data_IF_198903720673
#
_entry.id   IF_198903720673
#
_cell.length_a   1.000
_cell.length_b   1.000
_cell.length_c   1.000
_cell.angle_alpha   90.00
_cell.angle_beta   90.00
_cell.angle_gamma   90.00
#
_symmetry.space_group_name_H-M   'P 1'
#
loop_
_entity.id
_entity.type
_entity.pdbx_description
1 polymer ?
#
# COMPACT_ATOMS: atom_id res chain seq x y z
N UNK A 1 15.28 6.22 22.35
CA UNK A 1 15.90 5.98 20.79
C UNK A 1 16.39 4.87 20.66
N UNK A 2 15.36 4.89 19.10
CA UNK A 2 15.63 3.41 18.59
C UNK A 2 16.87 3.28 17.98
N UNK A 3 17.66 2.17 17.57
CA UNK A 3 18.86 2.84 16.67
C UNK A 3 18.74 3.31 15.41
N UNK A 4 19.15 4.22 14.88
CA UNK A 4 18.20 4.64 14.11
C UNK A 4 18.98 3.84 12.36
N UNK A 5 19.26 2.66 12.51
CA UNK A 5 19.43 1.36 11.10
C UNK A 5 20.25 -0.26 11.89
N UNK A 6 19.28 -1.05 11.62
CA UNK A 6 19.76 -2.18 11.98
C UNK A 6 20.31 -2.49 10.74
N UNK A 7 21.57 -2.73 10.29
CA UNK A 7 22.50 -2.99 9.10
C UNK A 7 22.25 -4.25 9.21
N UNK A 8 21.64 -4.39 7.90
CA UNK A 8 21.65 -6.16 7.19
C UNK A 8 20.21 -6.75 7.91
N UNK A 9 19.95 -7.71 7.33
CA UNK A 9 18.74 -8.76 7.66
C UNK A 9 19.01 -9.41 8.93
N UNK A 10 19.56 -9.40 9.84
CA UNK A 10 19.75 -9.79 11.40
C UNK A 10 18.34 -9.56 12.25
N UNK A 11 17.35 -10.57 12.30
CA UNK A 11 15.66 -10.34 12.43
C UNK A 11 15.89 -10.34 14.47
N UNK A 12 17.52 -11.15 14.34
CA UNK A 12 17.73 -11.80 16.20
C UNK A 12 18.21 -10.13 16.10
N UNK A 13 18.77 -9.57 15.61
CA UNK A 13 19.02 -8.01 16.80
C UNK A 13 18.01 -6.88 16.58
N UNK A 14 16.45 -7.13 16.01
CA UNK A 14 15.79 -6.25 16.54
C UNK A 14 15.06 -6.34 17.79
N UNK A 15 14.93 -4.94 18.41
CA UNK A 15 15.01 -4.99 19.99
C UNK A 15 13.38 -5.11 19.58
N UNK A 16 12.74 -6.16 20.89
CA UNK A 16 11.68 -6.84 21.08
C UNK A 16 11.29 -6.21 22.99
N UNK A 17 9.91 -5.93 22.38
CA UNK A 17 9.45 -5.63 24.20
C UNK A 17 8.36 -6.80 24.32
N UNK A 18 8.15 -7.50 25.28
CA UNK A 18 7.89 -8.82 25.19
C UNK A 18 6.45 -7.84 26.62
N UNK A 19 5.30 -8.37 27.04
CA UNK A 19 4.29 -8.47 27.42
C UNK A 19 4.16 -6.49 27.15
N UNK A 20 3.86 -6.31 26.23
CA UNK A 20 4.00 -4.94 26.08
C UNK A 20 2.75 -3.84 25.85
N UNK A 21 2.58 -2.61 26.05
CA UNK A 21 1.63 -1.65 25.95
C UNK A 21 2.27 -0.51 24.82
N UNK A 22 1.34 -0.18 24.09
CA UNK A 22 1.21 0.90 23.65
C UNK A 22 -0.25 1.77 23.21
N UNK A 23 0.52 2.97 23.89
CA UNK A 23 -0.70 4.11 23.77
C UNK A 23 -0.72 5.05 22.72
N UNK A 24 -2.10 5.12 22.15
CA UNK A 24 -2.12 6.10 21.72
C UNK A 24 -3.16 7.05 21.59
N UNK A 25 -2.94 8.65 21.36
CA UNK A 25 -3.62 9.73 21.33
C UNK A 25 -4.71 9.70 20.14
N UNK A 26 -5.50 10.15 20.17
CA UNK A 26 -6.68 10.47 18.64
C UNK A 26 -6.45 9.38 17.77
N UNK A 27 -5.98 8.40 18.00
CA UNK A 27 -5.71 7.15 17.31
C UNK A 27 -4.33 6.87 16.21
N UNK A 28 -3.46 8.46 16.58
CA UNK A 28 -2.59 8.36 15.72
C UNK A 28 -1.07 8.19 16.24
N UNK A 29 -1.10 9.22 17.42
CA UNK A 29 0.02 9.70 17.93
C UNK A 29 0.08 8.86 19.32
N UNK A 30 1.22 8.57 19.11
CA UNK A 30 2.00 7.46 20.03
C UNK A 30 2.63 8.36 21.24
N UNK A 31 1.69 8.14 22.19
CA UNK A 31 2.38 8.71 23.66
C UNK A 31 3.05 8.08 24.32
N UNK A 32 3.06 6.40 24.81
CA UNK A 32 3.42 6.15 25.26
C UNK A 32 3.37 4.34 24.87
N UNK A 33 4.74 3.71 25.27
CA UNK A 33 4.75 2.53 25.15
C UNK A 33 5.99 1.82 25.80
N UNK A 34 6.13 0.58 26.21
CA UNK A 34 6.91 0.22 26.93
C UNK A 34 6.53 -1.49 27.53
N UNK A 35 7.08 -1.87 28.76
CA UNK A 35 6.41 -3.60 29.17
C UNK A 35 5.40 -3.31 29.85
N UNK A 36 4.26 -3.95 30.29
CA UNK A 36 3.29 -3.81 31.21
C UNK A 36 4.07 -3.93 32.28
N UNK A 37 4.97 -4.13 32.83
CA UNK A 37 5.29 -3.95 34.19
C UNK A 37 5.55 -2.79 34.40
N UNK A 38 6.09 -1.86 33.71
CA UNK A 38 6.18 -0.52 33.64
C UNK A 38 4.85 0.44 33.52
N UNK A 39 3.68 -0.08 33.40
CA UNK A 39 2.81 0.10 32.86
C UNK A 39 1.96 1.26 34.21
N UNK A 40 1.94 2.79 34.15
CA UNK A 40 1.44 3.18 35.39
C UNK A 40 -0.35 3.57 35.23
N UNK A 41 -0.95 3.23 34.43
CA UNK A 41 -2.33 2.96 34.52
C UNK A 41 -2.82 3.65 33.77
N UNK A 42 -3.80 4.14 33.60
CA UNK A 42 -5.03 5.24 33.08
C UNK A 42 -5.97 5.71 33.91
N UNK A 43 -5.22 7.38 34.17
CA UNK A 43 -6.53 7.88 35.07
C UNK A 43 -8.11 8.12 35.13
N UNK A 44 -8.39 8.30 33.44
CA UNK A 44 -9.87 8.25 32.72
C UNK A 44 -9.46 6.92 31.75
N UNK A 45 -10.68 6.09 32.23
CA UNK A 45 -11.09 5.32 31.10
C UNK A 45 -12.28 5.72 30.46
N UNK A 46 -12.61 6.78 30.39
CA UNK A 46 -13.66 7.21 29.24
C UNK A 46 -13.38 7.59 28.03
N UNK A 47 -14.46 6.61 27.14
CA UNK A 47 -13.87 7.19 25.16
C UNK A 47 -12.44 5.78 25.38
N UNK A 48 -12.09 5.22 26.05
CA UNK A 48 -10.83 4.53 26.10
C UNK A 48 -11.31 3.58 25.23
N UNK A 49 -10.60 3.10 24.04
CA UNK A 49 -10.55 1.93 23.29
C UNK A 49 -9.47 1.22 23.46
N UNK A 50 -9.82 -0.27 23.63
CA UNK A 50 -8.10 -1.21 24.18
C UNK A 50 -8.53 -2.74 23.48
N UNK A 51 -7.65 -2.51 22.60
CA UNK A 51 -7.43 -3.44 21.87
C UNK A 51 -6.34 -4.36 22.54
N UNK A 52 -6.75 -5.55 22.45
CA UNK A 52 -5.96 -6.96 23.17
C UNK A 52 -5.38 -7.75 21.92
N UNK A 53 -4.10 -7.38 22.04
CA UNK A 53 -3.44 -8.00 20.65
C UNK A 53 -2.03 -9.16 21.68
N UNK A 54 -2.56 -10.24 22.72
CA UNK A 54 -2.25 -11.02 23.12
C UNK A 54 -1.70 -12.20 22.20
N UNK A 55 -0.45 -12.58 21.93
CA UNK A 55 -0.06 -13.82 20.91
C UNK A 55 0.17 -13.17 19.37
N UNK A 56 0.15 -11.64 19.24
CA UNK A 56 0.46 -11.08 18.15
C UNK A 56 1.45 -9.95 18.23
N UNK A 57 2.28 -9.99 17.34
CA UNK A 57 3.29 -8.53 17.41
C UNK A 57 2.91 -7.34 16.63
N UNK A 58 2.88 -6.23 17.42
CA UNK A 58 2.66 -4.99 17.04
C UNK A 58 4.23 -4.24 15.97
N UNK A 59 3.75 -4.07 15.08
CA UNK A 59 4.88 -3.46 13.78
C UNK A 59 4.87 -2.17 13.44
N UNK A 60 5.24 -1.18 13.07
CA UNK A 60 5.02 -0.29 11.99
C UNK A 60 4.95 -0.60 11.06
N UNK A 61 3.88 0.63 10.28
CA UNK A 61 2.76 -0.05 9.26
C UNK A 61 3.86 -0.17 7.81
N UNK A 62 4.10 -0.56 6.61
CA UNK A 62 5.20 -0.77 5.27
C UNK A 62 4.45 0.94 4.42
N UNK A 63 5.59 1.52 4.41
CA UNK A 63 5.79 2.42 3.67
C UNK A 63 6.18 2.40 1.86
N UNK A 64 5.41 2.13 0.81
CA UNK A 64 5.70 1.53 -0.33
C UNK A 64 5.76 3.09 -1.29
N UNK A 65 6.93 3.37 -1.30
CA UNK A 65 7.18 4.50 -2.17
C UNK A 65 7.28 4.71 -3.43
N UNK A 66 6.90 3.31 -4.19
CA UNK A 66 6.39 3.17 -5.71
C UNK A 66 5.82 2.25 -5.77
N UNK A 67 4.44 2.59 -6.25
CA UNK A 67 3.43 1.82 -6.73
C UNK A 67 3.12 2.01 -8.56
N UNK A 68 2.35 1.35 -8.97
CA UNK A 68 1.06 1.56 -10.11
C UNK A 68 -0.07 1.02 -9.75
N UNK A 69 -0.65 1.12 -8.71
CA UNK A 69 -1.91 0.32 -7.62
C UNK A 69 -2.79 0.38 -9.13
N UNK A 70 -3.21 1.47 -9.57
CA UNK A 70 -3.84 2.01 -10.34
C UNK A 70 -4.08 1.76 -12.17
N UNK A 71 -4.63 0.69 -12.54
CA UNK A 71 -4.22 0.37 -13.35
C UNK A 71 -5.84 -0.94 -14.32
N UNK A 72 -5.77 -1.01 -15.58
CA UNK A 72 -7.09 -1.80 -16.14
C UNK A 72 -7.26 -2.89 -15.90
N UNK A 73 -5.71 -3.96 -16.21
CA UNK A 73 -5.49 -5.26 -16.25
C UNK A 73 -4.01 -5.47 -16.19
N UNK A 74 -4.10 -7.02 -15.47
CA UNK A 74 -2.70 -6.84 -15.55
C UNK A 74 -2.30 -7.72 -16.76
N UNK A 75 -0.69 -8.42 -16.99
CA UNK A 75 -0.47 -9.05 -17.71
C UNK A 75 0.02 -10.08 -17.69
N UNK A 76 -0.53 -11.05 -17.57
CA UNK A 76 0.28 -12.50 -16.60
C UNK A 76 0.61 -13.44 -18.44
N UNK A 77 -0.61 -13.42 -18.98
CA UNK A 77 -0.39 -13.53 -20.39
C UNK A 77 0.82 -12.69 -21.09
N UNK A 78 1.31 -11.88 -21.23
CA UNK A 78 2.75 -11.47 -21.79
C UNK A 78 3.92 -12.13 -20.89
N UNK A 79 3.55 -12.54 -19.65
CA UNK A 79 4.37 -12.93 -18.84
C UNK A 79 4.60 -14.30 -18.94
N UNK A 80 4.23 -15.08 -19.12
CA UNK A 80 4.17 -16.31 -19.52
C UNK A 80 4.90 -16.54 -21.24
N UNK A 81 4.66 -15.34 -21.92
CA UNK A 81 5.25 -15.17 -23.22
C UNK A 81 6.65 -15.35 -22.88
N UNK A 82 7.11 -14.61 -22.37
CA UNK A 82 8.12 -14.45 -22.40
C UNK A 82 9.03 -15.24 -21.28
N UNK A 83 8.56 -16.42 -21.04
CA UNK A 83 8.81 -17.65 -19.76
C UNK A 83 8.96 -18.81 -20.75
N UNK A 84 8.21 -18.55 -22.21
CA UNK A 84 8.43 -19.35 -23.07
C UNK A 84 9.25 -18.86 -24.30
N UNK A 85 10.03 -17.45 -23.96
CA UNK A 85 11.18 -16.94 -24.96
C UNK A 85 10.93 -16.41 -25.82
N UNK A 86 9.72 -15.31 -26.07
CA UNK A 86 9.03 -14.59 -26.70
C UNK A 86 10.47 -13.12 -26.19
N UNK A 87 10.83 -12.93 -27.62
CA UNK A 87 11.28 -11.36 -27.24
C UNK A 87 10.31 -10.42 -26.74
N UNK A 88 10.25 -9.15 -26.23
CA UNK A 88 9.86 -8.30 -26.33
C UNK A 88 8.95 -7.29 -27.59
N UNK A 89 9.80 -7.40 -28.71
CA UNK A 89 8.90 -7.20 -29.94
C UNK A 89 7.91 -7.95 -30.11
N UNK A 90 8.22 -9.29 -30.24
CA UNK A 90 7.09 -10.28 -30.48
C UNK A 90 5.86 -10.20 -29.61
N UNK A 91 6.22 -10.30 -27.98
CA UNK A 91 5.00 -9.52 -27.21
C UNK A 91 3.85 -8.52 -27.64
N UNK A 92 4.80 -7.52 -28.22
CA UNK A 92 4.47 -6.17 -28.92
C UNK A 92 3.51 -6.37 -30.14
N UNK A 93 4.12 -7.12 -30.85
CA UNK A 93 3.12 -7.39 -32.35
C UNK A 93 1.89 -8.47 -31.94
N UNK A 94 1.93 -8.93 -30.63
CA UNK A 94 0.77 -9.64 -30.19
C UNK A 94 -0.16 -8.53 -29.69
N UNK A 95 0.15 -7.13 -30.15
CA UNK A 95 -0.60 -6.24 -29.20
C UNK A 95 -0.55 -6.30 -27.72
N UNK A 96 0.61 -6.80 -26.84
CA UNK A 96 0.52 -6.46 -25.92
C UNK A 96 1.57 -5.22 -25.48
N UNK A 97 1.91 -4.67 -24.22
CA UNK A 97 3.22 -4.18 -23.44
C UNK A 97 2.10 -2.85 -23.50
N UNK A 98 2.77 -1.50 -23.05
CA UNK A 98 2.36 -0.77 -22.33
C UNK A 98 1.05 0.07 -23.17
N UNK A 99 1.11 -0.01 -24.51
CA UNK A 99 -0.29 0.07 -25.21
C UNK A 99 -1.27 -0.69 -25.55
N UNK A 100 -1.40 -1.92 -24.98
CA UNK A 100 -2.43 -2.39 -24.51
C UNK A 100 -2.88 -1.97 -23.28
N UNK A 101 -2.28 -1.91 -22.55
CA UNK A 101 -2.45 -1.41 -20.92
C UNK A 101 -3.27 -0.33 -21.28
N UNK A 102 -2.86 0.69 -22.20
CA UNK A 102 -3.28 2.35 -22.02
C UNK A 102 -5.18 2.06 -23.04
N UNK A 103 -4.69 1.19 -24.00
CA UNK A 103 -6.33 0.73 -24.68
C UNK A 103 -7.38 -0.10 -23.64
N UNK A 104 -6.89 -0.88 -22.79
CA UNK A 104 -7.96 -1.13 -22.04
C UNK A 104 -8.14 -0.28 -20.57
N UNK A 105 -7.15 0.61 -20.24
CA UNK A 105 -7.39 1.49 -19.30
C UNK A 105 -8.50 2.84 -20.16
N UNK A 106 -8.24 3.04 -21.50
CA UNK A 106 -8.91 4.03 -21.57
C UNK A 106 -10.72 3.46 -22.32
N UNK A 107 -10.62 2.15 -22.34
CA UNK A 107 -11.88 1.47 -22.31
C UNK A 107 -13.13 1.31 -21.45
N UNK A 108 -12.12 1.61 -20.13
CA UNK A 108 -12.95 1.36 -18.98
C UNK A 108 -13.35 2.65 -18.24
N UNK A 109 -14.76 2.53 -17.76
CA UNK A 109 -15.44 3.81 -17.35
C UNK A 109 -14.06 4.12 -15.77
N UNK A 110 -14.47 5.35 -14.77
CA UNK A 110 -13.96 5.80 -14.19
C UNK A 110 -13.80 4.80 -12.90
N UNK A 111 -15.48 4.56 -12.33
CA UNK A 111 -16.29 3.54 -11.61
C UNK A 111 -15.09 2.15 -12.03
N UNK A 112 -15.37 1.87 -12.74
CA UNK A 112 -15.06 0.26 -13.01
C UNK A 112 -13.44 0.28 -12.73
N UNK A 113 -12.04 1.52 -13.32
CA UNK A 113 -11.05 1.73 -12.80
C UNK A 113 -10.73 1.54 -11.39
N UNK A 114 -11.71 2.19 -10.49
CA UNK A 114 -11.95 2.30 -9.21
C UNK A 114 -12.18 1.22 -8.38
N UNK A 115 -12.93 0.51 -8.79
CA UNK A 115 -13.80 -0.39 -8.34
C UNK A 115 -12.40 -1.60 -8.30
N UNK A 116 -11.44 -1.87 -9.38
CA UNK A 116 -10.92 -2.56 -9.69
C UNK A 116 -9.50 -2.27 -9.39
N UNK A 117 -9.26 -1.19 -9.24
CA UNK A 117 -7.82 -0.24 -8.05
C UNK A 117 -7.57 -0.58 -6.90
N UNK A 118 -9.74 -0.11 -6.04
CA UNK A 118 -9.66 -0.28 -4.64
C UNK A 118 -9.26 -1.70 -3.87
N UNK A 119 -9.99 -2.68 -4.73
CA UNK A 119 -9.54 -4.14 -4.07
C UNK A 119 -8.26 -4.39 -3.83
N UNK A 120 -7.52 -3.93 -4.82
CA UNK A 120 -5.69 -4.23 -5.04
C UNK A 120 -5.04 -3.03 -4.06
N UNK A 121 -5.58 -2.25 -3.60
CA UNK A 121 -4.91 -1.12 -2.37
C UNK A 121 -5.70 -2.30 -0.80
N UNK A 122 -6.68 -2.99 -0.93
CA UNK A 122 -7.56 -3.46 0.26
C UNK A 122 -6.10 -4.68 0.25
N UNK A 123 -5.93 -5.68 -0.76
CA UNK A 123 -4.89 -5.95 -0.25
C UNK A 123 -3.24 -5.79 0.09
N UNK A 124 -3.08 -4.87 -0.67
CA UNK A 124 -1.81 -4.15 -0.16
C UNK A 124 -1.92 -3.69 1.54
N UNK A 125 -3.36 -3.04 1.81
CA UNK A 125 -3.36 -2.87 3.72
C UNK A 125 -3.42 -4.21 4.07
N UNK A 126 -4.05 -5.15 3.27
CA UNK A 126 -3.99 -6.27 4.53
C UNK A 126 -2.89 -7.12 4.53
N UNK A 127 -2.00 -6.79 3.39
CA UNK A 127 -0.47 -7.08 3.54
C UNK A 127 0.58 -6.54 4.88
N UNK A 128 0.05 -5.30 5.32
CA UNK A 128 0.65 -4.48 6.22
C UNK A 128 1.16 -2.83 5.87
N UNK A 129 0.71 -2.39 4.66
CA UNK A 129 0.70 -1.40 4.48
C UNK A 129 0.27 -0.24 5.03
N UNK A 130 0.59 0.88 5.21
CA UNK A 130 -0.11 1.93 5.84
C UNK A 130 0.20 3.13 5.42
N UNK A 131 1.31 3.22 4.40
CA UNK A 131 1.45 4.24 3.39
C UNK A 131 1.49 3.98 1.65
N UNK A 132 1.44 4.25 0.94
CA UNK A 132 1.23 4.62 -0.26
C UNK A 132 1.48 5.47 -1.68
N UNK A 133 2.83 5.32 -1.74
CA UNK A 133 2.24 5.99 -3.30
C UNK A 133 2.11 5.48 -4.63
N UNK A 134 1.11 6.40 -5.22
CA UNK A 134 0.51 5.59 -6.61
C UNK A 134 0.51 6.64 -7.99
N UNK A 135 1.27 5.98 -8.81
CA UNK A 135 1.87 6.62 -9.70
C UNK A 135 0.76 6.82 -10.90
N UNK A 136 0.37 7.91 -11.12
CA UNK A 136 0.10 7.35 -13.08
C UNK A 136 0.67 6.97 -14.22
N UNK A 137 0.98 6.97 -15.24
CA UNK A 137 2.08 6.51 -16.28
C UNK A 137 1.10 5.37 -17.37
N UNK A 138 -0.07 5.27 -17.31
CA UNK A 138 -0.65 4.08 -18.04
C UNK A 138 -1.80 4.40 -19.00
N UNK A 139 -2.28 5.38 -19.10
CA UNK A 139 -3.08 6.03 -19.56
C UNK A 139 -2.15 6.83 -21.08
N UNK A 140 -1.25 7.57 -21.27
CA UNK A 140 -0.53 7.67 -22.55
C UNK A 140 -1.14 9.07 -23.25
N UNK A 141 -2.46 8.97 -22.74
CA UNK A 141 -3.41 10.66 -23.03
C UNK A 141 -3.24 11.41 -21.86
N UNK A 142 -3.34 12.39 -22.16
CA UNK A 142 -3.64 13.73 -21.18
C UNK A 142 -5.16 13.19 -20.26
N UNK A 143 -6.19 12.81 -21.19
CA UNK A 143 -7.54 12.21 -20.69
C UNK A 143 -7.36 11.26 -19.76
N UNK A 144 -7.05 10.21 -20.29
CA UNK A 144 -6.37 9.00 -19.31
C UNK A 144 -5.57 8.90 -18.23
N UNK A 145 -4.86 10.06 -18.30
CA UNK A 145 -3.87 9.99 -17.12
C UNK A 145 -4.60 11.04 -16.09
N UNK A 146 -5.72 11.63 -16.39
CA UNK A 146 -6.57 12.73 -15.65
C UNK A 146 -7.42 11.80 -15.27
N UNK A 147 -7.75 10.79 -15.74
CA UNK A 147 -8.91 9.93 -15.02
C UNK A 147 -8.46 8.92 -13.88
N UNK A 148 -6.61 8.77 -13.97
CA UNK A 148 -6.17 7.57 -13.70
C UNK A 148 -5.90 8.57 -11.72
N UNK A 149 -5.97 9.61 -11.96
CA UNK A 149 -5.69 10.81 -11.12
C UNK A 149 -6.72 11.04 -10.33
N UNK A 150 -7.94 11.30 -10.91
CA UNK A 150 -9.27 11.27 -10.09
C UNK A 150 -9.47 10.09 -9.63
N UNK A 151 -9.32 8.68 -9.62
CA UNK A 151 -9.36 7.73 -9.41
C UNK A 151 -8.55 7.28 -7.99
N UNK A 152 -7.29 7.88 -8.64
CA UNK A 152 -6.21 7.99 -6.98
C UNK A 152 -6.82 8.74 -5.79
N UNK A 153 -7.35 9.75 -6.88
CA UNK A 153 -7.84 11.24 -5.54
C UNK A 153 -8.86 10.72 -4.73
N UNK A 154 -9.75 9.69 -5.19
CA UNK A 154 -11.25 8.81 -4.84
C UNK A 154 -10.53 8.12 -3.76
N UNK A 155 -9.45 6.88 -3.98
CA UNK A 155 -8.92 6.03 -3.41
C UNK A 155 -8.36 6.53 -2.14
N UNK A 156 -7.57 7.79 -2.35
CA UNK A 156 -7.23 8.70 -1.12
C UNK A 156 -8.26 9.26 -0.32
N UNK A 157 -9.46 9.04 -1.00
CA UNK A 157 -10.14 9.73 0.15
C UNK A 157 -11.13 8.77 1.12
N UNK A 158 -10.94 7.46 0.19
CA UNK A 158 -12.11 6.71 0.85
C UNK A 158 -11.20 5.49 2.00
N UNK A 159 -9.46 5.15 1.60
CA UNK A 159 -8.60 4.22 2.00
C UNK A 159 -8.24 5.21 3.66
N UNK A 160 -7.81 3.60 4.35
CA UNK A 160 -8.11 4.05 5.30
C UNK A 160 -6.09 4.41 6.23
N UNK A 161 -5.22 4.36 4.81
CA UNK A 161 -4.25 4.73 4.61
C UNK A 161 -3.54 5.82 4.21
N UNK A 162 -2.81 6.14 4.11
CA UNK A 162 -1.62 7.22 3.70
C UNK A 162 -1.64 7.21 2.22
N UNK A 163 -2.16 8.16 1.38
CA UNK A 163 -1.64 7.42 0.16
C UNK A 163 -1.32 8.95 -0.60
N UNK A 164 -0.05 8.93 -1.36
CA UNK A 164 0.38 10.07 -2.21
C UNK A 164 0.45 9.94 -4.13
N UNK A 165 -0.10 10.45 -4.28
CA UNK A 165 -0.58 10.60 -5.98
C UNK A 165 1.13 11.36 -6.52
N UNK A 166 1.58 10.23 -7.54
CA UNK A 166 2.20 11.05 -8.09
C UNK A 166 2.20 11.33 -9.60
N UNK A 167 2.00 12.41 -10.66
CA UNK A 167 2.02 12.34 -12.33
C UNK A 167 3.42 12.09 -12.84
N UNK A 168 2.85 10.94 -13.95
CA UNK A 168 4.27 10.67 -14.66
C UNK A 168 3.58 10.53 -15.87
#
# INVERSE_FOLDING_TARGET
NLPNRIGGIDASKVPVIENAFLALEDGCKVVAYGSMEDWDGIDDWRNLEVVDAEGCYVLPAFCDAHTHSVFAQTREGEFVDRINGLSYEEIALKGGGILNSARALSALSEDELYERSYKRVEKIIESGTGALEIKSGYGLTVEAELKMLRVIKRIKAEAPIEIKATFL
#
